data_IF_367886615935
#
_entry.id   IF_367886615935
#
_cell.length_a   1.000
_cell.length_b   1.000
_cell.length_c   1.000
_cell.angle_alpha   90.00
_cell.angle_beta   90.00
_cell.angle_gamma   90.00
#
_symmetry.space_group_name_H-M   'P 1'
#
loop_
_entity.id
_entity.type
_entity.pdbx_description
1 polymer ?
#
# COMPACT_ATOMS: atom_id res chain seq x y z
N UNK A 1 55.09 3.82 4.92
CA UNK A 1 53.99 2.40 4.59
C UNK A 1 52.38 3.09 4.71
N UNK A 2 51.39 2.64 3.20
CA UNK A 2 50.49 3.66 3.15
C UNK A 2 49.59 2.50 3.69
N UNK A 3 48.16 2.54 4.43
CA UNK A 3 47.15 1.67 5.06
C UNK A 3 46.26 1.76 3.75
N UNK A 4 45.84 1.05 3.62
CA UNK A 4 44.21 0.67 2.59
C UNK A 4 42.95 0.81 3.49
N UNK A 5 42.48 2.13 2.74
CA UNK A 5 41.07 2.50 3.41
C UNK A 5 39.77 1.09 2.78
N UNK A 6 39.88 0.65 3.57
CA UNK A 6 38.88 -0.66 3.54
C UNK A 6 37.62 0.28 3.33
N UNK A 7 37.33 0.47 2.23
CA UNK A 7 35.74 1.40 1.57
C UNK A 7 34.51 0.07 2.45
N UNK A 8 34.01 0.10 3.48
CA UNK A 8 33.18 0.13 4.08
C UNK A 8 31.96 0.72 3.12
N UNK A 9 31.35 -0.06 2.21
CA UNK A 9 29.97 0.06 1.70
C UNK A 9 29.13 0.68 2.77
N UNK A 10 28.98 1.95 2.82
CA UNK A 10 28.35 2.63 3.31
C UNK A 10 27.02 3.13 2.68
N UNK A 11 26.24 1.97 3.21
CA UNK A 11 24.92 1.64 2.00
C UNK A 11 24.32 3.47 3.08
N UNK A 12 23.67 3.94 1.85
CA UNK A 12 23.17 5.31 2.24
C UNK A 12 22.05 4.66 2.97
N UNK A 13 21.34 5.86 4.19
CA UNK A 13 20.35 5.69 4.91
C UNK A 13 19.46 5.86 3.57
N UNK A 14 19.05 6.58 2.51
CA UNK A 14 18.03 6.49 1.49
C UNK A 14 18.14 5.38 0.91
N UNK A 15 18.96 4.29 0.91
CA UNK A 15 18.34 3.33 -0.11
C UNK A 15 17.55 2.35 0.95
N UNK A 16 16.22 2.70 0.93
CA UNK A 16 15.03 1.85 0.60
C UNK A 16 14.59 1.08 -0.03
N UNK A 17 15.12 1.30 -1.37
CA UNK A 17 14.95 0.37 -2.31
C UNK A 17 14.66 -1.26 -2.63
N UNK A 18 15.66 -1.81 -1.30
CA UNK A 18 15.73 -3.21 -1.37
C UNK A 18 14.48 -3.82 -0.33
N UNK A 19 13.77 -3.25 0.25
CA UNK A 19 12.79 -3.77 0.91
C UNK A 19 11.21 -3.86 0.37
N UNK A 20 11.22 -3.34 -0.62
CA UNK A 20 10.02 -3.20 -1.56
C UNK A 20 10.46 -3.71 -2.85
N UNK A 21 10.77 -5.03 -2.74
CA UNK A 21 10.50 -5.53 -4.12
C UNK A 21 10.63 -7.03 -4.01
N UNK A 22 10.69 -8.17 -3.01
CA UNK A 22 10.70 -9.42 -2.96
C UNK A 22 8.67 -9.84 -2.48
N UNK A 23 7.73 -9.17 -2.80
CA UNK A 23 6.78 -9.39 -3.06
C UNK A 23 5.26 -8.85 -3.94
N UNK A 24 5.59 -8.46 -5.19
CA UNK A 24 5.46 -7.56 -5.65
C UNK A 24 4.77 -7.79 -6.94
N UNK A 25 3.61 -8.32 -7.50
CA UNK A 25 2.54 -8.62 -8.23
C UNK A 25 1.16 -7.92 -7.78
N UNK A 26 0.76 -8.51 -6.17
CA UNK A 26 -0.63 -7.89 -5.73
C UNK A 26 -0.65 -6.13 -5.56
N UNK A 27 0.73 -6.45 -4.36
CA UNK A 27 1.33 -4.76 -3.80
C UNK A 27 1.11 -3.64 -5.69
N UNK A 28 1.46 -4.11 -6.40
CA UNK A 28 2.28 -3.64 -7.67
C UNK A 28 0.65 -3.05 -8.08
N UNK A 29 -0.55 -4.32 -8.26
CA UNK A 29 -1.67 -3.39 -8.74
C UNK A 29 -2.63 -2.84 -7.78
N UNK A 30 -2.54 -3.18 -6.55
CA UNK A 30 -2.96 -2.12 -5.28
C UNK A 30 -2.39 -0.22 -5.59
N UNK A 31 -1.17 -0.97 -6.02
CA UNK A 31 -0.30 0.88 -5.89
C UNK A 31 -0.60 1.01 -7.32
N UNK A 32 -0.50 1.00 -8.69
CA UNK A 32 -1.37 1.33 -9.57
C UNK A 32 -2.55 1.86 -9.61
N UNK A 33 -3.51 0.81 -9.29
CA UNK A 33 -4.41 1.27 -8.68
C UNK A 33 -5.24 3.08 -8.15
N UNK A 34 -4.07 2.79 -6.79
CA UNK A 34 -4.25 4.14 -5.63
C UNK A 34 -3.72 5.23 -6.45
N UNK A 35 -2.87 5.07 -7.33
CA UNK A 35 -1.87 6.00 -8.05
C UNK A 35 -3.04 6.25 -9.01
N UNK A 36 -3.91 6.02 -9.59
CA UNK A 36 -5.41 6.06 -10.40
C UNK A 36 -6.22 7.11 -9.89
N UNK A 37 -7.05 6.16 -8.71
CA UNK A 37 -7.83 6.81 -8.00
C UNK A 37 -7.16 8.12 -7.21
N UNK A 38 -5.76 8.41 -7.08
CA UNK A 38 -5.32 9.31 -6.54
C UNK A 38 -5.46 10.77 -7.20
N UNK A 39 -4.88 10.48 -8.86
CA UNK A 39 -5.19 11.21 -10.08
C UNK A 39 -6.16 11.80 -10.18
N UNK A 40 -7.23 10.98 -10.37
CA UNK A 40 -8.87 10.91 -10.67
C UNK A 40 -9.95 11.52 -9.46
N UNK A 41 -9.38 12.01 -8.16
CA UNK A 41 -10.14 11.86 -6.75
C UNK A 41 -9.12 12.70 -5.89
N UNK A 42 -7.89 12.77 -5.96
CA UNK A 42 -6.88 13.14 -5.03
C UNK A 42 -7.56 12.89 -3.33
N UNK A 43 -7.57 13.35 -2.56
CA UNK A 43 -7.79 13.38 -1.23
C UNK A 43 -8.33 12.22 -0.93
N UNK A 44 -9.80 12.67 -1.34
CA UNK A 44 -10.77 12.00 -1.73
C UNK A 44 -10.81 10.11 -2.13
N UNK A 45 -9.57 9.39 -2.76
CA UNK A 45 -9.32 8.79 -3.10
C UNK A 45 -9.31 7.16 -2.12
N UNK A 46 -9.05 7.71 -0.85
CA UNK A 46 -8.92 6.69 0.65
C UNK A 46 -10.29 6.43 0.52
N UNK A 47 -10.99 7.05 0.51
CA UNK A 47 -12.75 6.88 0.96
C UNK A 47 -13.21 6.52 0.00
N UNK A 48 -12.76 6.62 -1.51
CA UNK A 48 -13.78 5.66 -2.51
C UNK A 48 -12.95 4.51 -3.01
N UNK A 49 -11.93 3.96 -2.48
CA UNK A 49 -11.49 2.91 -2.20
C UNK A 49 -12.25 1.63 -0.88
N UNK A 50 -12.21 2.71 0.41
CA UNK A 50 -13.33 2.24 1.41
C UNK A 50 -14.71 1.82 1.18
N UNK A 51 -15.19 2.58 0.07
CA UNK A 51 -16.78 2.56 -0.10
C UNK A 51 -16.59 0.99 -1.28
N UNK A 52 -15.90 1.32 -2.25
CA UNK A 52 -15.52 -0.03 -3.01
C UNK A 52 -15.52 -1.58 -2.13
N UNK A 53 -14.59 -1.57 -1.00
CA UNK A 53 -14.30 -2.53 -0.34
C UNK A 53 -15.81 -2.59 0.33
N UNK A 54 -16.76 -1.76 0.72
CA UNK A 54 -17.68 -2.16 1.70
C UNK A 54 -19.10 -2.59 0.77
N UNK A 55 -18.83 -2.13 -0.73
CA UNK A 55 -19.66 -2.49 -1.55
C UNK A 55 -19.30 -3.93 -2.26
N UNK A 56 -18.01 -4.57 -2.05
CA UNK A 56 -17.87 -5.84 -2.16
C UNK A 56 -17.89 -6.81 -1.66
N UNK A 57 -17.83 -6.37 0.11
CA UNK A 57 -18.39 -7.00 1.00
C UNK A 57 -19.54 -7.36 1.60
N UNK A 58 -20.47 -5.98 0.92
CA UNK A 58 -22.20 -6.69 0.82
C UNK A 58 -22.44 -7.62 -0.76
N UNK A 59 -21.77 -7.79 -1.54
CA UNK A 59 -21.20 -8.41 -2.89
C UNK A 59 -21.40 -10.38 -2.31
N UNK A 60 -20.47 -10.24 -1.35
CA UNK A 60 -20.03 -11.50 -0.49
C UNK A 60 -18.64 -11.80 -1.61
N UNK A 61 -18.32 -10.70 -2.39
CA UNK A 61 -16.76 -10.86 -2.82
C UNK A 61 -15.56 -10.62 -2.05
N UNK A 62 -15.10 -11.59 -1.04
CA UNK A 62 -14.01 -11.37 -0.26
C UNK A 62 -12.58 -10.88 -0.93
N UNK A 63 -12.40 -11.32 -2.40
CA UNK A 63 -11.01 -11.44 -3.25
C UNK A 63 -11.19 -9.63 -3.31
N UNK A 64 -12.35 -9.20 -3.86
CA UNK A 64 -12.41 -8.10 -4.07
C UNK A 64 -12.45 -6.97 -3.17
N UNK A 65 -13.17 -7.44 -1.80
CA UNK A 65 -12.74 -6.47 -0.79
C UNK A 65 -11.66 -6.37 -0.07
N UNK A 66 -11.20 -7.56 -0.42
CA UNK A 66 -9.59 -7.53 0.34
C UNK A 66 -8.66 -6.62 -0.84
N UNK A 67 -8.92 -6.12 -2.28
CA UNK A 67 -8.49 -5.79 -2.58
C UNK A 67 -8.24 -3.86 -2.45
N UNK A 68 -9.44 -3.59 -2.50
CA UNK A 68 -10.02 -2.41 -2.44
C UNK A 68 -9.06 -2.16 -0.94
N UNK A 69 -9.27 -2.89 -0.25
CA UNK A 69 -8.80 -2.45 1.35
C UNK A 69 -7.56 -2.13 0.99
N UNK A 70 -6.74 -3.10 0.24
CA UNK A 70 -4.99 -2.94 -0.07
C UNK A 70 -4.96 -1.71 -1.10
N UNK A 71 -5.51 -1.50 -2.18
CA UNK A 71 -5.78 0.21 -2.04
C UNK A 71 -6.07 0.89 -1.44
N UNK A 72 -6.93 0.88 -0.40
CA UNK A 72 -7.10 2.15 0.48
C UNK A 72 -5.93 1.74 1.72
N UNK A 73 -5.56 1.13 1.92
CA UNK A 73 -4.50 1.08 2.98
C UNK A 73 -2.69 1.51 2.04
N UNK A 74 -2.73 1.40 0.70
CA UNK A 74 -1.64 2.08 0.35
C UNK A 74 -1.98 3.71 0.55
N UNK A 75 -3.15 4.40 0.36
CA UNK A 75 -3.48 5.98 0.70
C UNK A 75 -3.55 6.24 1.90
N UNK A 76 -4.30 5.01 2.63
CA UNK A 76 -4.23 5.82 4.57
C UNK A 76 -4.60 4.56 4.92
N UNK A 77 -3.75 4.35 5.60
CA UNK A 77 -3.33 3.34 6.35
C UNK A 77 -4.16 3.11 7.75
N UNK A 78 -4.76 4.23 8.35
CA UNK A 78 -5.45 4.44 9.43
C UNK A 78 -6.56 4.28 8.97
N UNK A 79 -7.40 4.56 8.11
CA UNK A 79 -8.34 4.43 6.95
C UNK A 79 -8.48 3.11 7.47
N UNK A 80 -7.91 2.24 6.28
CA UNK A 80 -7.99 0.80 5.91
C UNK A 80 -8.28 -0.14 7.56
N UNK A 81 -7.35 0.28 8.60
CA UNK A 81 -7.38 -0.08 10.11
C UNK A 81 -8.51 -0.20 10.77
N UNK A 82 -9.52 0.97 9.99
CA UNK A 82 -10.52 1.48 11.07
C UNK A 82 -11.80 0.75 10.16
N UNK A 83 -11.44 0.48 8.95
CA UNK A 83 -12.74 -0.60 8.50
C UNK A 83 -12.67 -1.96 8.70
N UNK A 84 -11.39 -2.54 9.00
CA UNK A 84 -10.90 -3.43 9.90
C UNK A 84 -11.14 -4.14 11.06
N UNK A 85 -11.87 -2.77 11.67
CA UNK A 85 -11.85 -2.77 13.41
C UNK A 85 -13.36 -2.55 13.65
N UNK A 86 -14.00 -2.09 12.20
CA UNK A 86 -15.17 -2.26 12.79
C UNK A 86 -15.94 -3.82 11.88
N UNK A 87 -15.17 -4.16 10.95
CA UNK A 87 -15.60 -5.74 10.34
C UNK A 87 -14.98 -6.50 11.53
N UNK A 88 -14.58 -6.54 12.43
CA UNK A 88 -14.32 -7.81 13.79
C UNK A 88 -14.87 -7.36 14.46
N UNK A 89 -16.28 -6.31 15.11
CA UNK A 89 -16.85 -5.87 16.19
C UNK A 89 -18.68 -6.57 15.50
#
# INVERSE_FOLDING_TARGET
MARPILGRHVRAVNDNAEEWCASWPQESAALDTALRLFAAHGFSAAARARDAAEIAEGSGDGDRAGFWLEVCRTLDRRMARDFQRRKHS
#
